data_IF_146024836079
#
_entry.id   IF_146024836079
#
_cell.length_a   1.000
_cell.length_b   1.000
_cell.length_c   1.000
_cell.angle_alpha   90.00
_cell.angle_beta   90.00
_cell.angle_gamma   90.00
#
_symmetry.space_group_name_H-M   'P 1'
#
loop_
_entity.id
_entity.type
_entity.pdbx_description
1 polymer ?
#
# COMPACT_ATOMS: atom_id res chain seq x y z
N UNK A 1 -9.21 -42.08 -34.29
CA UNK A 1 -9.13 -40.50 -34.00
C UNK A 1 -9.93 -40.49 -32.15
N UNK A 2 -10.68 -40.74 -31.95
CA UNK A 2 -11.18 -40.36 -30.61
C UNK A 2 -10.40 -40.82 -29.19
N UNK A 3 -9.89 -42.31 -29.72
CA UNK A 3 -8.95 -43.03 -28.63
C UNK A 3 -7.23 -41.46 -28.72
N UNK A 4 -6.97 -41.35 -29.73
CA UNK A 4 -5.94 -40.54 -29.28
C UNK A 4 -5.78 -39.38 -28.84
N UNK A 5 -7.46 -38.11 -29.17
CA UNK A 5 -7.76 -37.34 -28.20
C UNK A 5 -7.36 -37.41 -26.80
N UNK A 6 -8.87 -38.26 -26.77
CA UNK A 6 -8.54 -38.68 -25.06
C UNK A 6 -7.45 -38.78 -24.59
N UNK A 7 -6.25 -39.43 -24.86
CA UNK A 7 -5.27 -39.50 -24.22
C UNK A 7 -4.20 -38.07 -24.14
N UNK A 8 -3.91 -37.40 -24.89
CA UNK A 8 -3.79 -35.85 -25.30
C UNK A 8 -4.82 -35.27 -24.02
N UNK A 9 -5.97 -35.07 -24.41
CA UNK A 9 -6.30 -34.24 -23.03
C UNK A 9 -6.70 -34.91 -21.58
N UNK A 10 -6.36 -35.98 -21.33
CA UNK A 10 -5.70 -36.80 -20.05
C UNK A 10 -4.06 -36.57 -19.79
N UNK A 11 -3.50 -36.08 -20.85
CA UNK A 11 -1.90 -35.97 -20.75
C UNK A 11 -2.04 -34.53 -20.12
N UNK A 12 -2.79 -33.58 -20.92
CA UNK A 12 -2.80 -31.74 -20.70
C UNK A 12 -3.69 -31.72 -19.21
N UNK A 13 -4.88 -32.75 -18.86
CA UNK A 13 -5.18 -32.35 -17.14
C UNK A 13 -4.34 -33.21 -16.75
N UNK A 14 -3.30 -33.74 -16.90
CA UNK A 14 -2.22 -34.45 -15.85
C UNK A 14 -1.22 -33.19 -15.45
N UNK A 15 -1.15 -33.00 -16.54
CA UNK A 15 0.20 -31.62 -16.61
C UNK A 15 -0.68 -30.74 -15.64
N UNK A 16 -1.86 -29.81 -16.10
CA UNK A 16 -2.15 -29.11 -15.62
C UNK A 16 -2.57 -29.04 -13.71
N UNK A 17 -2.57 -30.51 -13.20
CA UNK A 17 -2.89 -31.01 -12.41
C UNK A 17 -1.31 -30.94 -11.49
N UNK A 18 -0.64 -31.69 -12.16
CA UNK A 18 0.80 -31.42 -11.63
C UNK A 18 1.46 -30.41 -11.07
N UNK A 19 1.11 -29.24 -12.33
CA UNK A 19 1.66 -27.47 -12.17
C UNK A 19 0.95 -27.19 -10.88
N UNK A 20 -0.27 -27.29 -10.89
CA UNK A 20 -1.03 -26.72 -9.25
C UNK A 20 -0.65 -27.49 -8.26
N UNK A 21 -0.51 -28.85 -8.14
CA UNK A 21 0.37 -29.80 -6.87
C UNK A 21 1.44 -29.12 -6.75
N UNK A 22 2.70 -28.61 -7.87
CA UNK A 22 3.70 -28.08 -7.44
C UNK A 22 4.07 -26.77 -7.15
N UNK A 23 2.74 -26.24 -7.75
CA UNK A 23 2.62 -24.67 -7.47
C UNK A 23 2.33 -24.79 -5.63
N UNK A 24 1.05 -25.08 -5.16
CA UNK A 24 0.73 -25.58 -3.88
C UNK A 24 2.01 -26.36 -3.01
N UNK A 25 2.93 -27.13 -3.28
CA UNK A 25 3.86 -27.57 -2.38
C UNK A 25 4.75 -26.26 -2.24
N UNK A 26 5.31 -25.71 -3.62
CA UNK A 26 6.27 -24.45 -3.83
C UNK A 26 5.70 -23.34 -2.81
N UNK A 27 4.46 -22.98 -2.53
CA UNK A 27 3.94 -22.41 -1.78
C UNK A 27 3.96 -22.32 -0.63
N UNK A 28 3.48 -23.77 -0.19
CA UNK A 28 4.06 -24.36 0.86
C UNK A 28 4.91 -24.18 1.82
N UNK A 29 5.91 -24.91 0.57
CA UNK A 29 7.94 -24.97 1.44
C UNK A 29 7.97 -23.20 1.45
N UNK A 30 7.69 -22.13 0.33
CA UNK A 30 8.23 -20.85 0.68
C UNK A 30 7.30 -20.35 1.93
N UNK A 31 6.52 -20.77 2.28
CA UNK A 31 5.49 -19.80 3.81
C UNK A 31 6.45 -20.55 4.89
N UNK A 32 7.19 -22.00 5.14
CA UNK A 32 7.80 -22.14 5.86
C UNK A 32 9.38 -21.84 6.07
N UNK A 33 9.67 -21.07 4.99
CA UNK A 33 10.99 -20.39 5.34
C UNK A 33 10.55 -19.02 5.85
N UNK A 34 11.65 -18.44 6.72
CA UNK A 34 11.59 -17.17 7.43
C UNK A 34 11.28 -16.06 6.42
N UNK A 35 11.38 -16.00 5.52
CA UNK A 35 10.90 -15.17 4.17
C UNK A 35 9.04 -15.39 4.02
N UNK A 36 8.84 -16.51 4.35
CA UNK A 36 7.16 -16.85 3.97
C UNK A 36 6.47 -16.31 4.97
N UNK A 37 7.04 -16.29 6.59
CA UNK A 37 6.81 -15.60 7.82
C UNK A 37 6.24 -14.67 7.59
N UNK A 38 7.46 -13.63 7.56
CA UNK A 38 7.77 -12.54 6.91
C UNK A 38 6.61 -11.59 6.15
N UNK A 39 6.32 -12.38 5.24
CA UNK A 39 5.49 -12.20 3.61
C UNK A 39 4.11 -12.63 4.51
N UNK A 40 3.59 -13.41 5.40
CA UNK A 40 1.95 -13.57 6.25
C UNK A 40 1.72 -14.89 4.63
N UNK A 41 2.73 -15.85 4.75
CA UNK A 41 1.93 -16.46 2.90
C UNK A 41 0.66 -17.42 3.48
N UNK A 42 0.22 -17.76 4.34
CA UNK A 42 -1.04 -18.25 5.48
C UNK A 42 -1.88 -17.30 6.34
N UNK A 43 -1.33 -15.97 5.93
CA UNK A 43 -2.76 -15.33 6.48
C UNK A 43 -3.27 -14.98 5.61
N UNK A 44 -5.17 -15.76 6.28
CA UNK A 44 -5.70 -15.09 5.71
C UNK A 44 -6.93 -14.22 6.35
N UNK A 45 -7.98 -13.40 6.04
CA UNK A 45 -9.10 -12.02 6.73
C UNK A 45 -10.03 -12.29 6.45
N UNK A 46 -10.38 -12.48 8.46
CA UNK A 46 -12.33 -12.24 8.21
C UNK A 46 -12.60 -11.08 7.92
N UNK A 47 -13.69 -10.99 6.95
CA UNK A 47 -14.35 -9.82 6.43
C UNK A 47 -14.74 -9.00 7.68
N UNK A 48 -14.47 -7.37 7.23
CA UNK A 48 -14.84 -6.10 8.34
C UNK A 48 -15.31 -5.23 7.32
N UNK A 49 -16.38 -4.90 7.44
CA UNK A 49 -17.06 -3.80 6.45
C UNK A 49 -17.54 -2.56 7.32
N UNK A 50 -17.49 -1.35 7.22
CA UNK A 50 -17.74 -0.26 7.86
C UNK A 50 -19.26 -0.25 7.40
N UNK A 51 -19.93 0.81 7.62
CA UNK A 51 -21.44 1.36 6.62
C UNK A 51 -21.25 1.75 5.48
N UNK A 52 -22.35 1.59 4.36
CA UNK A 52 -22.77 2.07 3.52
C UNK A 52 -21.35 1.92 2.08
N UNK A 53 -20.37 1.05 2.16
CA UNK A 53 -19.07 0.84 1.29
C UNK A 53 -19.52 0.84 0.09
N UNK A 54 -19.02 1.22 -1.06
CA UNK A 54 -19.29 1.30 -2.33
C UNK A 54 -17.61 1.53 -3.00
N UNK A 55 -18.14 0.55 -4.35
CA UNK A 55 -16.81 0.98 -4.95
C UNK A 55 -16.67 2.44 -6.03
N UNK A 56 -15.64 3.07 -5.96
CA UNK A 56 -15.77 5.07 -6.35
C UNK A 56 -15.43 4.42 -8.43
N UNK A 57 -16.72 4.91 -8.90
CA UNK A 57 -16.81 4.68 -10.38
C UNK A 57 -15.56 5.18 -11.13
N UNK A 58 -15.36 5.06 -12.15
CA UNK A 58 -13.98 5.68 -12.40
C UNK A 58 -12.40 5.42 -11.91
N UNK A 59 -12.51 4.38 -11.23
CA UNK A 59 -10.93 4.01 -10.48
C UNK A 59 -11.25 2.75 -11.04
N UNK A 60 -10.01 2.08 -11.40
CA UNK A 60 -10.10 0.72 -11.99
C UNK A 60 -8.51 0.13 -12.47
N UNK A 61 -7.71 0.96 -11.86
CA UNK A 61 -6.16 0.85 -12.54
C UNK A 61 -5.12 1.28 -11.56
N UNK A 62 -5.64 0.98 -10.19
CA UNK A 62 -5.04 1.59 -9.08
C UNK A 62 -5.34 2.86 -8.27
N UNK A 63 -5.09 3.10 -7.01
CA UNK A 63 -5.09 4.07 -6.26
C UNK A 63 -4.43 4.44 -5.09
N UNK A 64 -3.00 4.15 -5.75
CA UNK A 64 -1.89 3.46 -4.75
C UNK A 64 -2.07 4.63 -3.42
N UNK A 65 -2.11 5.57 -3.23
CA UNK A 65 -2.19 6.81 -2.99
C UNK A 65 -3.20 7.90 -2.20
N UNK A 66 -4.09 8.58 -1.71
CA UNK A 66 -4.81 9.33 -1.62
C UNK A 66 -3.86 10.25 -0.30
N UNK A 67 -4.40 11.31 -0.78
CA UNK A 67 -4.42 13.09 0.39
C UNK A 67 -5.29 13.69 0.30
N UNK A 68 -6.08 14.04 1.38
CA UNK A 68 -7.48 14.59 1.64
C UNK A 68 -6.67 15.97 2.24
N UNK A 69 -6.87 17.17 1.69
CA UNK A 69 -6.90 18.86 2.08
C UNK A 69 -7.92 18.84 3.24
N UNK A 70 -7.51 20.02 4.01
CA UNK A 70 -8.36 20.05 4.85
C UNK A 70 -9.89 20.75 4.77
N UNK A 71 -10.14 21.09 3.61
CA UNK A 71 -11.02 21.82 2.36
C UNK A 71 -12.18 20.36 2.02
N UNK A 72 -11.64 19.01 2.27
CA UNK A 72 -12.07 17.57 1.86
C UNK A 72 -12.25 17.69 0.52
N UNK A 73 -11.50 18.26 -0.05
CA UNK A 73 -10.65 17.80 -0.96
C UNK A 73 -9.63 16.45 -1.58
N UNK A 74 -10.07 15.21 -1.61
CA UNK A 74 -9.00 14.00 -2.06
C UNK A 74 -8.10 14.18 -3.39
N UNK A 75 -7.32 13.71 -3.29
CA UNK A 75 -6.60 13.42 -4.43
C UNK A 75 -6.33 12.11 -4.56
N UNK A 76 -6.56 11.68 -5.57
CA UNK A 76 -5.81 10.22 -5.67
C UNK A 76 -4.73 10.10 -6.93
N UNK A 77 -3.82 9.46 -6.53
CA UNK A 77 -2.89 8.60 -7.80
C UNK A 77 -3.19 7.64 -8.19
N UNK A 78 -2.93 7.24 -9.51
CA UNK A 78 -3.38 6.16 -10.10
C UNK A 78 -2.93 5.78 -11.32
N UNK A 79 -2.80 4.61 -12.02
CA UNK A 79 -2.16 3.91 -12.69
C UNK A 79 -0.44 3.68 -12.50
N UNK A 80 -0.45 3.54 -11.55
CA UNK A 80 1.14 2.94 -10.66
C UNK A 80 1.62 2.00 -11.68
N UNK A 81 2.51 1.67 -12.08
CA UNK A 81 3.26 0.77 -13.41
C UNK A 81 4.64 0.31 -11.79
N UNK A 82 4.10 -0.69 -11.21
CA UNK A 82 5.66 -1.03 -10.08
C UNK A 82 6.33 -2.40 -10.91
N UNK A 83 7.39 -2.54 -10.68
CA UNK A 83 8.17 -3.59 -11.33
C UNK A 83 7.74 -4.58 -10.46
N UNK A 84 7.04 -5.68 -11.19
CA UNK A 84 6.85 -7.37 -10.59
C UNK A 84 5.46 -7.43 -9.45
N UNK A 85 4.67 -6.07 -10.21
CA UNK A 85 3.17 -6.28 -9.14
C UNK A 85 2.25 -6.47 -10.65
N UNK A 86 1.08 -6.41 -10.41
CA UNK A 86 0.11 -6.53 -11.26
C UNK A 86 -0.19 -5.41 -11.62
N UNK A 87 -0.54 -5.40 -13.02
CA UNK A 87 -1.37 -4.13 -13.94
C UNK A 87 -2.17 -4.29 -14.95
N UNK A 88 -3.51 -4.23 -14.50
CA UNK A 88 -4.84 -4.40 -15.54
C UNK A 88 -4.67 -3.30 -16.34
N UNK A 89 -3.78 -2.40 -17.03
CA UNK A 89 -4.32 -1.56 -18.02
C UNK A 89 -2.59 -0.94 -18.58
N UNK A 90 -1.58 -2.03 -19.06
CA UNK A 90 0.18 -1.37 -19.04
C UNK A 90 -0.03 -0.51 -19.94
N UNK A 91 -1.38 -0.01 -20.95
CA UNK A 91 -0.42 0.60 -22.00
C UNK A 91 -1.60 1.89 -21.78
N UNK A 92 -2.15 2.04 -20.18
CA UNK A 92 -2.80 3.49 -20.05
C UNK A 92 -2.03 4.31 -19.06
N UNK A 93 -1.71 5.51 -19.59
CA UNK A 93 -0.80 6.80 -18.92
C UNK A 93 -1.18 6.90 -17.44
N UNK A 94 -0.62 7.02 -15.94
CA UNK A 94 -0.83 7.15 -15.06
C UNK A 94 -1.50 8.48 -14.75
N UNK A 95 -2.31 8.96 -13.99
CA UNK A 95 -3.08 9.52 -13.91
C UNK A 95 -3.37 10.15 -12.33
N UNK A 96 -4.17 11.57 -12.28
CA UNK A 96 -4.22 12.17 -10.80
C UNK A 96 -6.09 12.68 -10.83
N UNK A 97 -6.53 11.90 -10.03
CA UNK A 97 -7.75 11.91 -9.86
C UNK A 97 -8.16 13.09 -8.64
N UNK A 98 -9.12 14.21 -8.70
CA UNK A 98 -9.65 14.86 -7.78
C UNK A 98 -11.25 14.12 -7.19
N UNK A 99 -11.48 14.29 -6.15
CA UNK A 99 -12.72 13.75 -5.97
C UNK A 99 -12.94 14.78 -4.41
N UNK A 100 -14.48 15.71 -4.62
CA UNK A 100 -14.79 16.83 -3.81
C UNK A 100 -15.77 16.11 -2.13
N UNK A 101 -15.53 15.46 -1.01
CA UNK A 101 -15.88 14.66 -0.23
C UNK A 101 -17.06 15.56 0.36
N UNK A 102 -17.12 16.81 0.50
CA UNK A 102 -18.36 17.84 0.53
C UNK A 102 -19.45 17.22 0.46
N UNK A 103 -19.55 16.48 -1.09
CA UNK A 103 -20.76 16.20 -1.93
C UNK A 103 -21.64 15.49 -1.64
N UNK A 104 -22.94 15.17 -1.82
CA UNK A 104 -23.61 14.59 -1.13
C UNK A 104 -23.65 12.96 -1.82
N UNK A 105 -23.04 12.85 -3.34
CA UNK A 105 -22.62 11.66 -3.65
C UNK A 105 -21.52 11.98 -4.52
N UNK A 106 -19.96 12.00 -3.69
CA UNK A 106 -18.82 12.34 -4.59
C UNK A 106 -18.79 11.56 -5.86
N UNK A 107 -17.96 12.26 -6.82
CA UNK A 107 -17.83 11.23 -7.72
C UNK A 107 -16.15 12.21 -7.99
N UNK A 108 -15.20 10.76 -8.85
CA UNK A 108 -14.10 11.35 -9.10
C UNK A 108 -13.80 12.17 -10.57
N UNK A 109 -12.80 13.05 -10.54
CA UNK A 109 -12.78 13.91 -11.44
C UNK A 109 -11.04 14.10 -12.25
N UNK A 110 -11.00 13.38 -13.31
CA UNK A 110 -9.41 13.32 -13.90
C UNK A 110 -8.89 14.64 -13.64
N UNK A 111 -7.76 15.01 -13.02
CA UNK A 111 -6.93 16.65 -13.25
C UNK A 111 -6.05 16.47 -14.47
N UNK A 112 -6.31 17.78 -15.05
CA UNK A 112 -5.90 18.24 -16.65
C UNK A 112 -4.70 18.59 -16.64
N UNK A 113 -3.59 17.71 -16.53
CA UNK A 113 -2.07 18.07 -16.40
C UNK A 113 -1.72 19.11 -17.67
N UNK A 114 -1.30 20.46 -17.41
CA UNK A 114 -0.82 21.35 -18.55
C UNK A 114 -0.04 21.01 -19.82
N UNK A 115 0.01 21.45 -20.83
CA UNK A 115 0.52 21.15 -21.81
C UNK A 115 1.97 21.44 -21.87
N UNK A 116 3.10 20.50 -22.68
CA UNK A 116 4.42 19.93 -22.28
C UNK A 116 5.02 19.02 -21.28
N UNK A 117 3.73 18.68 -20.50
CA UNK A 117 4.20 17.79 -19.63
C UNK A 117 3.56 16.36 -20.41
N UNK A 118 5.38 15.17 -19.76
CA UNK A 118 5.21 13.90 -20.84
C UNK A 118 4.35 13.16 -20.09
N UNK A 119 3.51 13.12 -20.81
CA UNK A 119 1.63 12.07 -20.34
C UNK A 119 2.25 10.80 -20.15
N UNK A 120 2.79 10.35 -20.89
CA UNK A 120 3.24 8.89 -21.73
C UNK A 120 4.04 8.09 -20.79
N UNK A 121 5.04 8.84 -19.47
CA UNK A 121 5.64 8.56 -19.02
C UNK A 121 5.58 9.01 -17.64
N UNK A 122 4.04 9.64 -17.59
CA UNK A 122 3.81 9.44 -16.18
C UNK A 122 2.90 8.22 -15.07
N UNK A 123 3.94 8.38 -14.12
CA UNK A 123 3.72 6.64 -12.83
C UNK A 123 3.77 7.51 -11.97
N UNK A 124 2.70 7.81 -11.34
CA UNK A 124 2.76 8.46 -10.20
C UNK A 124 2.36 7.46 -9.20
N UNK A 125 3.09 7.50 -7.81
CA UNK A 125 3.46 6.10 -6.79
C UNK A 125 2.72 7.19 -5.50
N UNK A 126 3.31 7.23 -4.25
CA UNK A 126 3.40 7.99 -3.19
C UNK A 126 2.54 9.40 -3.52
N UNK A 127 2.02 10.36 -2.72
CA UNK A 127 1.73 11.78 -3.25
C UNK A 127 1.52 12.26 -1.66
N UNK A 128 2.08 13.34 -1.77
CA UNK A 128 1.56 14.49 -0.38
C UNK A 128 1.57 15.80 -0.53
N UNK A 129 0.64 16.02 -0.07
CA UNK A 129 -0.02 17.60 -0.47
C UNK A 129 0.78 18.53 1.04
N UNK A 130 1.71 19.82 0.40
CA UNK A 130 2.05 20.83 1.60
C UNK A 130 1.47 22.18 0.78
N UNK A 131 0.79 23.01 1.80
CA UNK A 131 0.45 23.77 2.05
C UNK A 131 1.50 25.31 2.37
N UNK A 132 2.43 24.90 3.24
CA UNK A 132 3.05 26.17 3.61
C UNK A 132 4.93 25.56 3.87
N UNK A 133 5.03 24.63 3.25
CA UNK A 133 6.47 24.40 3.74
C UNK A 133 7.05 23.88 2.52
N UNK A 134 8.18 24.20 1.97
CA UNK A 134 9.50 23.43 0.98
C UNK A 134 10.16 22.33 1.51
N UNK A 135 9.82 22.11 2.82
CA UNK A 135 10.36 20.68 3.39
C UNK A 135 9.98 19.11 3.64
N UNK A 136 10.47 18.65 3.37
CA UNK A 136 9.48 16.93 3.07
C UNK A 136 10.37 15.84 3.97
N UNK A 137 9.83 15.12 4.44
CA UNK A 137 9.96 13.87 4.50
C UNK A 137 10.39 12.69 3.37
N UNK A 138 10.98 12.01 3.08
CA UNK A 138 10.50 11.15 2.16
C UNK A 138 11.32 9.41 2.75
N UNK A 139 10.47 8.36 1.54
CA UNK A 139 11.09 7.29 2.16
C UNK A 139 11.73 7.00 0.65
N UNK A 140 12.79 5.94 0.88
CA UNK A 140 13.27 5.63 -0.04
C UNK A 140 13.26 3.74 0.26
N UNK A 141 12.17 3.28 -0.54
CA UNK A 141 11.26 2.08 -0.47
C UNK A 141 12.25 0.40 -0.89
N UNK A 142 12.95 1.19 -1.84
CA UNK A 142 14.45 0.03 -2.24
C UNK A 142 15.26 0.52 -2.41
N UNK A 143 16.80 -0.20 -2.17
CA UNK A 143 17.99 0.14 -2.59
C UNK A 143 18.43 -0.60 -4.15
N UNK A 144 17.61 -1.48 -4.66
CA UNK A 144 17.94 -1.81 -6.26
C UNK A 144 16.17 -1.42 -6.60
N UNK A 145 16.82 -0.97 -7.92
CA UNK A 145 15.37 -0.42 -8.85
C UNK A 145 15.55 -1.61 -10.03
N UNK A 146 16.34 -2.70 -9.89
CA UNK A 146 16.04 -4.02 -10.75
C UNK A 146 14.91 -4.93 -10.24
N UNK A 147 14.01 -5.93 -9.95
CA UNK A 147 12.65 -6.68 -9.67
C UNK A 147 13.46 -7.79 -9.20
N UNK A 148 14.42 -8.06 -9.84
CA UNK A 148 15.16 -9.58 -9.23
C UNK A 148 16.19 -9.19 -7.52
N UNK A 149 16.67 -7.52 -7.78
CA UNK A 149 17.42 -7.65 -6.85
C UNK A 149 16.95 -7.04 -6.26
N UNK A 150 15.72 -6.39 -6.04
CA UNK A 150 14.91 -5.64 -5.39
C UNK A 150 14.43 -6.85 -4.37
N UNK A 151 13.82 -8.09 -5.05
CA UNK A 151 13.50 -9.25 -4.71
C UNK A 151 14.28 -10.31 -3.13
N UNK A 152 15.53 -10.16 -4.22
CA UNK A 152 16.51 -10.37 -2.82
C UNK A 152 16.85 -9.97 -2.23
N UNK A 153 17.02 -8.48 -1.96
CA UNK A 153 16.99 -7.25 -0.88
C UNK A 153 15.69 -7.69 0.02
N UNK A 154 14.46 -8.08 -0.24
CA UNK A 154 13.21 -8.50 0.58
C UNK A 154 13.48 -10.06 1.36
N UNK A 155 14.16 -10.78 0.23
CA UNK A 155 13.96 -11.81 0.76
C UNK A 155 15.38 -12.46 1.97
N UNK A 156 16.50 -11.31 1.34
CA UNK A 156 17.78 -11.64 2.36
C UNK A 156 17.51 -10.18 4.05
N UNK A 157 16.40 -9.81 3.77
CA UNK A 157 16.70 -8.57 4.74
C UNK A 157 17.82 -7.81 4.54
N UNK A 158 17.78 -6.89 3.75
CA UNK A 158 18.78 -6.26 3.57
C UNK A 158 18.36 -4.98 4.08
N UNK A 159 18.33 -4.30 5.13
CA UNK A 159 18.00 -3.03 5.38
C UNK A 159 19.10 -2.17 5.20
N UNK A 160 18.64 -1.81 3.99
CA UNK A 160 19.17 -1.29 2.92
C UNK A 160 18.10 0.46 2.54
N UNK A 161 17.16 0.20 2.82
CA UNK A 161 16.19 1.77 3.17
C UNK A 161 16.19 2.51 4.01
N UNK A 162 15.71 3.51 3.90
CA UNK A 162 15.50 5.01 4.77
C UNK A 162 14.93 6.20 4.34
N UNK A 163 15.21 7.09 4.96
CA UNK A 163 14.29 7.95 5.32
C UNK A 163 14.99 9.37 4.75
N UNK A 164 14.81 10.21 3.47
CA UNK A 164 15.89 11.21 3.17
C UNK A 164 14.97 12.78 3.93
N UNK A 165 15.26 13.75 4.36
CA UNK A 165 15.13 15.05 4.84
C UNK A 165 15.58 16.22 3.20
N UNK A 166 14.50 16.63 2.90
CA UNK A 166 14.33 17.52 1.89
C UNK A 166 14.16 18.87 2.04
N UNK A 167 15.23 19.64 1.94
CA UNK A 167 14.92 21.25 2.01
C UNK A 167 15.77 22.23 0.80
N UNK A 168 15.06 23.46 0.46
CA UNK A 168 15.76 24.20 -0.47
C UNK A 168 17.36 24.19 -0.74
N UNK A 169 17.94 23.73 1.25
CA UNK A 169 19.36 24.16 1.17
C UNK A 169 20.47 22.66 1.42
N UNK A 170 19.56 22.07 1.68
CA UNK A 170 19.73 20.11 1.55
C UNK A 170 18.65 18.98 1.45
N UNK A 171 19.42 17.95 0.95
CA UNK A 171 18.72 17.05 1.57
C UNK A 171 20.12 15.54 2.23
N UNK A 172 19.42 14.94 3.17
CA UNK A 172 20.45 14.23 3.75
C UNK A 172 19.29 13.24 3.99
N UNK A 173 20.28 12.11 4.65
CA UNK A 173 19.48 10.80 5.20
C UNK A 173 19.36 10.84 6.57
N UNK A 174 18.45 10.66 7.38
CA UNK A 174 17.55 10.66 8.48
C UNK A 174 17.56 9.95 9.05
N UNK A 175 17.49 8.76 9.10
CA UNK A 175 16.98 7.64 9.51
C UNK A 175 17.49 6.27 8.77
N UNK A 176 18.00 5.41 8.61
CA UNK A 176 18.32 4.19 8.10
C UNK A 176 17.87 2.62 8.57
N UNK A 177 18.28 1.67 7.82
CA UNK A 177 17.87 0.12 8.98
C UNK A 177 16.62 -0.42 8.97
N UNK A 178 15.76 -0.03 8.15
CA UNK A 178 14.49 -0.35 7.51
C UNK A 178 14.68 -1.53 6.67
N UNK A 179 13.25 -2.33 7.07
CA UNK A 179 13.46 -3.45 5.57
C UNK A 179 12.93 -3.08 4.45
N UNK A 180 11.57 -3.03 4.84
CA UNK A 180 10.88 -2.05 3.22
C UNK A 180 9.97 -0.04 4.37
N UNK A 181 10.99 0.72 4.08
CA UNK A 181 10.59 1.85 3.86
C UNK A 181 9.36 2.30 3.38
N UNK A 182 8.40 2.57 3.68
CA UNK A 182 7.15 2.71 2.74
C UNK A 182 6.34 4.10 3.16
N UNK A 183 5.30 3.95 3.62
CA UNK A 183 4.53 5.01 4.12
C UNK A 183 5.11 5.49 5.03
N UNK A 184 4.55 7.11 4.63
CA UNK A 184 5.61 8.09 5.82
C UNK A 184 4.30 9.38 6.02
N UNK A 185 4.18 9.70 7.25
CA UNK A 185 3.32 10.16 7.98
C UNK A 185 4.25 11.18 9.09
N UNK A 186 3.28 12.72 9.53
CA UNK A 186 3.62 13.01 10.48
C UNK A 186 2.59 13.57 11.48
N UNK A 187 2.97 13.08 12.59
CA UNK A 187 1.93 13.71 13.85
C UNK A 187 1.05 14.92 13.61
N UNK A 188 0.04 15.48 14.29
CA UNK A 188 0.00 16.73 13.79
C UNK A 188 0.17 17.56 14.87
N UNK A 189 0.06 17.60 15.83
CA UNK A 189 1.67 18.66 16.64
C UNK A 189 3.05 18.67 15.75
N UNK A 190 3.51 18.10 14.47
CA UNK A 190 4.59 18.15 13.97
C UNK A 190 5.84 17.57 14.56
N UNK A 191 5.69 16.98 16.02
CA UNK A 191 7.03 16.88 16.30
C UNK A 191 6.99 15.09 16.14
N UNK A 192 6.43 13.79 15.51
CA UNK A 192 6.48 12.56 15.22
C UNK A 192 6.20 12.93 13.82
N UNK A 193 7.16 11.78 13.21
CA UNK A 193 6.74 11.16 11.99
C UNK A 193 7.26 9.61 12.28
N UNK A 194 5.70 9.11 11.36
CA UNK A 194 5.45 7.31 11.63
C UNK A 194 6.06 7.11 10.39
N UNK A 195 6.90 5.88 9.85
CA UNK A 195 7.15 4.99 9.09
C UNK A 195 6.85 3.56 8.73
N UNK A 196 6.31 3.42 8.11
CA UNK A 196 6.01 1.97 7.93
C UNK A 196 6.80 1.58 7.44
N UNK A 197 7.59 0.14 8.22
CA UNK A 197 8.96 -0.56 7.39
C UNK A 197 7.86 -2.17 7.23
N UNK A 198 7.28 -2.16 6.24
CA UNK A 198 6.64 -3.37 5.33
C UNK A 198 6.73 -4.42 5.81
N UNK A 199 7.89 -5.01 5.43
CA UNK A 199 8.48 -6.23 5.35
C UNK A 199 8.73 -6.54 6.76
N UNK A 200 8.42 -6.12 7.96
CA UNK A 200 9.17 -5.87 9.60
C UNK A 200 7.40 -5.67 9.62
N UNK A 201 6.70 -5.57 9.09
CA UNK A 201 5.16 -5.40 9.78
C UNK A 201 5.16 -4.46 10.70
N UNK A 202 5.31 -3.07 10.69
CA UNK A 202 5.59 -2.72 11.61
C UNK A 202 5.72 -1.01 11.22
N UNK A 203 5.35 0.09 12.56
CA UNK A 203 5.06 1.09 12.68
C UNK A 203 6.72 2.38 13.11
N UNK A 204 7.22 2.50 13.04
CA UNK A 204 8.83 3.21 13.54
C UNK A 204 7.83 4.41 14.06
N UNK A 205 7.94 4.97 15.22
CA UNK A 205 7.50 6.06 15.79
C UNK A 205 8.75 7.19 15.78
N UNK A 206 8.94 7.96 14.98
CA UNK A 206 10.24 8.87 14.97
C UNK A 206 10.09 10.08 15.34
N UNK A 207 10.64 10.57 16.64
CA UNK A 207 11.01 12.31 16.93
C UNK A 207 11.88 12.67 15.97
N UNK A 208 11.59 14.18 15.90
CA UNK A 208 11.87 15.15 14.90
C UNK A 208 12.73 15.93 16.06
N UNK A 209 14.04 15.83 15.66
CA UNK A 209 15.13 16.73 16.65
C UNK A 209 15.35 18.34 15.90
N UNK A 210 15.46 19.24 16.46
CA UNK A 210 15.73 20.22 16.07
C UNK A 210 16.37 20.84 14.90
N UNK A 211 17.46 19.66 14.55
CA UNK A 211 18.50 19.78 13.41
C UNK A 211 17.58 18.73 11.87
N UNK A 212 16.39 18.35 11.92
CA UNK A 212 15.08 17.65 11.50
C UNK A 212 15.57 16.33 11.33
N UNK A 213 16.89 15.50 12.23
CA UNK A 213 17.06 14.21 11.63
C UNK A 213 16.17 13.53 12.52
N UNK A 214 16.10 12.20 12.37
CA UNK A 214 14.60 11.55 13.06
C UNK A 214 15.77 10.67 14.03
N UNK A 215 15.04 9.93 14.97
CA UNK A 215 15.42 9.46 16.78
C UNK A 215 14.30 8.75 16.97
N UNK A 216 14.63 6.82 16.67
CA UNK A 216 13.66 6.26 16.90
C UNK A 216 12.79 6.23 18.28
N UNK A 217 11.72 6.51 18.38
CA UNK A 217 11.41 6.89 20.21
C UNK A 217 10.56 4.84 20.34
N UNK A 218 10.41 4.45 19.44
CA UNK A 218 9.20 2.96 19.56
C UNK A 218 9.31 2.51 18.34
N UNK A 219 8.47 1.15 18.28
CA UNK A 219 7.88 0.13 17.10
C UNK A 219 6.87 -0.14 17.78
N UNK A 220 5.73 -0.07 16.68
CA UNK A 220 4.57 -1.09 16.92
C UNK A 220 4.41 -1.70 15.93
N UNK A 221 4.57 -2.89 16.44
CA UNK A 221 4.55 -4.17 15.95
C UNK A 221 3.27 -4.70 15.63
N UNK A 222 2.81 -4.71 14.16
CA UNK A 222 1.47 -5.44 13.74
C UNK A 222 1.75 -6.96 13.12
N UNK A 223 0.28 -7.63 12.92
CA UNK A 223 0.40 -8.68 12.12
C UNK A 223 0.30 -8.80 10.44
N UNK A 224 0.47 -7.46 9.91
CA UNK A 224 0.27 -7.32 8.78
C UNK A 224 1.22 -6.58 7.88
N UNK A 225 1.08 -6.78 6.88
CA UNK A 225 2.40 -5.77 5.76
C UNK A 225 1.66 -4.25 5.48
N UNK A 226 1.85 -3.29 6.38
CA UNK A 226 1.78 -2.23 5.98
C UNK A 226 2.39 -1.70 4.85
N UNK A 227 1.53 -0.89 4.43
CA UNK A 227 1.82 -0.13 3.09
C UNK A 227 1.80 1.41 3.04
N UNK A 228 0.62 2.38 2.83
CA UNK A 228 0.72 3.67 3.16
C UNK A 228 0.02 4.32 4.44
N UNK A 229 1.01 5.12 5.01
CA UNK A 229 0.22 5.79 6.73
C UNK A 229 -0.54 7.17 6.00
N UNK A 230 -1.57 7.23 6.47
CA UNK A 230 -2.38 8.86 7.23
C UNK A 230 -2.59 8.75 8.36
N UNK A 231 -2.49 10.29 8.97
CA UNK A 231 -3.71 10.61 9.92
C UNK A 231 -4.37 11.42 10.11
N UNK A 232 -5.38 10.59 10.83
CA UNK A 232 -6.98 11.21 10.51
C UNK A 232 -6.71 13.02 11.19
N UNK A 233 -7.24 13.73 10.31
CA UNK A 233 -6.78 15.38 11.59
C UNK A 233 -7.71 15.63 12.33
N UNK A 234 -9.00 14.82 12.62
CA UNK A 234 -9.69 15.38 13.63
C UNK A 234 -9.44 14.19 15.02
N UNK A 235 -8.64 13.24 14.90
CA UNK A 235 -8.21 12.29 15.84
C UNK A 235 -6.80 12.34 16.26
N UNK A 236 -6.39 12.25 15.11
CA UNK A 236 -4.42 12.22 15.57
C UNK A 236 -4.19 11.01 14.99
N UNK A 237 -5.14 9.56 14.86
CA UNK A 237 -5.09 8.35 14.93
C UNK A 237 -4.25 8.00 13.29
N UNK A 238 -3.48 7.36 13.32
CA UNK A 238 -2.52 6.51 11.97
C UNK A 238 -3.94 5.57 11.36
N UNK A 239 -3.83 5.74 10.23
CA UNK A 239 -4.87 4.60 9.61
C UNK A 239 -3.73 4.39 8.40
N UNK A 240 -3.87 3.01 8.53
CA UNK A 240 -3.05 2.11 7.63
C UNK A 240 -3.74 1.39 6.52
N UNK A 241 -3.09 1.53 5.06
CA UNK A 241 -3.36 0.38 4.09
C UNK A 241 -2.52 -0.70 4.48
N UNK A 242 -3.11 -1.91 4.14
CA UNK A 242 -2.26 -3.27 4.36
C UNK A 242 -2.50 -4.07 3.08
N UNK A 243 -1.72 -5.26 3.14
CA UNK A 243 -1.41 -6.41 2.58
C UNK A 243 -1.60 -7.40 3.02
N UNK A 244 -2.55 -8.28 3.63
CA UNK A 244 -2.70 -9.21 4.64
C UNK A 244 -1.62 -10.46 3.96
N UNK A 245 -1.33 -10.92 3.04
CA UNK A 245 -0.81 -11.51 2.35
C UNK A 245 0.00 -11.62 1.60
N UNK A 246 1.36 -10.85 1.15
CA UNK A 246 2.18 -10.58 0.14
C UNK A 246 2.61 -11.63 -0.75
N UNK A 247 1.98 -12.77 -0.66
CA UNK A 247 2.64 -13.71 -1.68
C UNK A 247 1.17 -13.74 -2.39
N UNK A 248 0.66 -13.23 -2.10
CA UNK A 248 -0.77 -13.49 -3.41
C UNK A 248 -1.07 -11.81 -3.99
N UNK A 249 -0.04 -11.05 -3.67
CA UNK A 249 0.29 -9.62 -4.45
C UNK A 249 1.15 -9.76 -5.18
N UNK A 250 2.51 -10.04 -4.93
CA UNK A 250 3.39 -10.79 -6.12
C UNK A 250 3.71 -11.42 -6.99
N UNK A 251 2.44 -13.19 -6.57
CA UNK A 251 2.26 -14.12 -7.21
C UNK A 251 0.24 -13.91 -7.48
N UNK A 252 0.25 -12.79 -8.13
CA UNK A 252 -1.07 -12.52 -8.38
C UNK A 252 -2.11 -13.81 -9.31
N UNK A 253 -3.27 -14.15 -8.67
CA UNK A 253 -4.04 -15.16 -9.56
C UNK A 253 -5.17 -14.37 -9.08
N UNK A 254 -6.41 -14.23 -10.68
CA UNK A 254 -7.25 -14.32 -10.34
C UNK A 254 -8.62 -15.04 -9.26
N UNK A 255 -7.94 -16.24 -9.30
CA UNK A 255 -8.57 -17.56 -8.50
C UNK A 255 -8.72 -17.57 -7.09
N UNK A 256 -7.27 -16.46 -6.73
CA UNK A 256 -7.22 -16.59 -5.24
C UNK A 256 -6.35 -15.02 -5.17
N UNK A 257 -7.01 -13.94 -5.21
CA UNK A 257 -6.45 -12.56 -5.23
C UNK A 257 -6.00 -12.10 -4.26
N UNK A 258 -5.17 -10.59 -3.74
CA UNK A 258 -4.55 -10.36 -2.43
C UNK A 258 -5.80 -9.47 -2.02
N UNK A 259 -6.35 -9.52 -0.93
CA UNK A 259 -6.98 -9.19 0.22
C UNK A 259 -6.44 -7.51 0.91
N UNK A 260 -7.50 -7.11 0.93
CA UNK A 260 -7.32 -6.00 1.87
C UNK A 260 -7.59 -5.40 2.77
N UNK A 261 -6.76 -5.19 3.85
CA UNK A 261 -7.51 -4.70 5.05
C UNK A 261 -6.65 -3.09 5.69
N UNK A 262 -7.43 -3.02 6.36
CA UNK A 262 -7.43 -0.85 6.63
C UNK A 262 -7.41 -1.36 8.34
N UNK A 263 -5.76 -0.72 9.37
CA UNK A 263 -5.71 -0.25 10.67
C UNK A 263 -6.09 0.71 11.16
N UNK A 264 -6.67 0.90 12.28
CA UNK A 264 -6.63 2.11 13.15
C UNK A 264 -5.77 2.15 14.01
N UNK A 265 -4.88 2.88 14.22
CA UNK A 265 -4.23 3.12 15.68
C UNK A 265 -4.30 4.05 16.46
N UNK A 266 -4.67 4.11 17.38
CA UNK A 266 -5.04 5.11 18.67
C UNK A 266 -3.93 5.09 19.50
N UNK A 267 -3.44 6.35 19.67
CA UNK A 267 -2.84 6.91 21.11
C UNK A 267 -1.06 5.93 20.39
N UNK A 268 -0.88 6.34 19.66
CA UNK A 268 0.13 5.97 19.04
C UNK A 268 1.28 5.98 20.14
N UNK A 269 2.13 7.16 20.61
CA UNK A 269 2.54 7.55 21.79
C UNK A 269 2.15 6.26 23.20
N UNK A 270 1.27 5.92 23.06
CA UNK A 270 1.24 5.37 24.28
C UNK A 270 1.88 3.62 24.50
N UNK A 271 2.32 3.07 25.89
CA UNK A 271 3.08 2.07 26.18
C UNK A 271 2.25 1.38 24.84
N UNK A 272 0.99 1.04 25.50
CA UNK A 272 0.21 0.21 24.54
C UNK A 272 -1.03 0.76 23.42
N UNK A 273 -0.35 0.85 22.11
CA UNK A 273 -1.63 1.75 21.44
C UNK A 273 -2.73 0.86 20.80
N UNK A 274 -4.20 1.45 20.52
CA UNK A 274 -4.94 0.49 20.16
C UNK A 274 -5.39 0.07 19.02
N UNK A 275 -5.44 -0.73 18.74
CA UNK A 275 -5.39 -1.56 17.18
C UNK A 275 -6.28 -1.90 16.97
N UNK A 276 -7.62 -1.99 15.65
CA UNK A 276 -8.53 -2.33 15.20
C UNK A 276 -8.85 -1.89 13.63
N UNK A 277 -8.80 -3.20 13.02
CA UNK A 277 -9.38 -2.88 12.05
C UNK A 277 -10.48 -2.45 11.41
N UNK A 278 -10.88 -1.43 10.46
CA UNK A 278 -11.50 -0.67 10.49
C UNK A 278 -12.44 -1.22 8.41
N UNK A 279 -11.65 -2.01 8.08
CA UNK A 279 -11.56 -2.54 6.83
C UNK A 279 -11.05 -4.24 6.90
N UNK A 280 -11.63 -5.10 6.26
CA UNK A 280 -11.07 -6.03 6.01
C UNK A 280 -11.52 -7.04 4.77
N UNK A 281 -11.31 -7.63 3.74
CA UNK A 281 -11.75 -8.24 2.50
C UNK A 281 -10.67 -9.22 2.11
N UNK A 282 -11.36 -10.86 1.67
CA UNK A 282 -10.42 -11.39 0.69
C UNK A 282 -10.30 -11.18 -1.09
N UNK A 283 -10.15 -10.01 -1.36
CA UNK A 283 -10.29 -9.28 -2.53
C UNK A 283 -11.68 -9.69 -3.98
N UNK A 284 -12.41 -10.25 -2.73
CA UNK A 284 -13.58 -9.96 -3.39
C UNK A 284 -14.56 -8.96 -4.19
N UNK A 285 -14.26 -8.13 -3.52
CA UNK A 285 -14.67 -6.63 -3.36
C UNK A 285 -13.75 -5.62 -4.12
N UNK A 286 -12.25 -5.38 -3.27
CA UNK A 286 -11.18 -4.67 -3.33
C UNK A 286 -9.83 -5.48 -2.87
N UNK A 287 -8.86 -5.49 -3.93
CA UNK A 287 -8.10 -5.89 -3.98
C UNK A 287 -6.36 -5.30 -3.47
N UNK A 288 -5.69 -5.65 -2.57
CA UNK A 288 -4.31 -5.13 -2.12
C UNK A 288 -4.26 -3.76 -1.82
N UNK A 289 -5.28 -3.15 -0.82
CA UNK A 289 -5.07 -2.03 -0.23
C UNK A 289 -3.81 -1.77 0.38
N UNK A 290 -3.40 -0.57 -0.65
CA UNK A 290 -2.28 0.38 -0.06
C UNK A 290 -2.34 1.71 0.88
N UNK A 291 -3.92 2.15 0.78
CA UNK A 291 -3.69 3.50 1.59
C UNK A 291 -5.56 3.57 1.95
N UNK A 292 -5.59 4.09 3.49
CA UNK A 292 -6.64 4.55 3.87
C UNK A 292 -6.47 6.20 4.52
N UNK A 293 -7.96 6.96 3.84
CA UNK A 293 -7.57 8.07 4.54
C UNK A 293 -9.16 8.66 5.09
N UNK A 294 -9.41 9.45 6.03
CA UNK A 294 -10.52 9.61 6.62
C UNK A 294 -10.90 11.28 6.83
N UNK A 295 -12.08 11.38 6.54
CA UNK A 295 -12.34 12.48 6.28
C UNK A 295 -13.96 13.05 6.47
N UNK A 296 -14.48 13.73 7.61
CA UNK A 296 -15.39 14.01 8.09
C UNK A 296 -16.76 12.99 8.59
N UNK A 297 -16.14 11.67 8.91
CA UNK A 297 -17.04 10.32 8.47
C UNK A 297 -16.80 9.58 7.74
N UNK A 298 -16.39 9.98 6.57
CA UNK A 298 -15.94 8.71 5.58
C UNK A 298 -14.73 8.33 5.49
N UNK A 299 -14.77 7.31 4.72
CA UNK A 299 -13.12 6.82 4.52
C UNK A 299 -13.63 6.20 3.43
N UNK A 300 -12.11 6.81 2.42
CA UNK A 300 -11.60 6.05 1.35
C UNK A 300 -10.36 5.32 1.56
N UNK A 301 -10.44 4.04 0.44
CA UNK A 301 -9.49 3.29 0.74
C UNK A 301 -8.74 3.19 -0.57
N UNK A 302 -7.74 3.00 -1.05
CA UNK A 302 -6.86 2.83 -2.02
C UNK A 302 -6.10 1.64 -2.43
N UNK A 303 -5.94 1.01 -3.61
CA UNK A 303 -5.47 -0.11 -3.47
C UNK A 303 -3.99 0.31 -4.70
N UNK A 304 -2.93 -1.04 -4.69
CA UNK A 304 -1.89 -0.64 -5.51
C UNK A 304 -2.19 -0.88 -7.28
N UNK A 305 -2.79 -1.46 -7.72
CA UNK A 305 -3.38 -1.74 -9.00
C UNK A 305 -4.46 -1.99 -9.54
N UNK A 306 -5.62 -2.22 -8.32
CA UNK A 306 -7.56 -2.15 -8.53
C UNK A 306 -8.07 -0.93 -8.37
N UNK A 307 -8.92 -1.23 -8.06
CA UNK A 307 -10.33 -0.03 -7.80
C UNK A 307 -10.24 0.60 -6.59
N UNK A 308 -11.08 1.70 -5.89
CA UNK A 308 -10.71 2.50 -4.54
C UNK A 308 -12.30 2.58 -4.44
N UNK A 309 -12.51 2.27 -2.88
CA UNK A 309 -13.90 2.70 -1.84
C UNK A 309 -13.80 3.11 -1.51
N UNK A 310 -15.12 3.65 -1.46
CA UNK A 310 -15.68 4.79 -0.35
C UNK A 310 -16.80 4.48 1.00
N UNK A 311 -16.66 4.35 2.38
CA UNK A 311 -17.27 4.18 2.88
C UNK A 311 -18.03 5.00 4.13
N UNK A 312 -18.52 4.77 4.55
CA UNK A 312 -19.04 5.72 5.69
C UNK A 312 -18.72 5.07 7.27
N UNK A 313 -18.61 6.23 8.32
CA UNK A 313 -18.19 5.31 9.03
C UNK A 313 -19.02 5.44 10.53
#
# INVERSE_FOLDING_TARGET
>A
MGKLVALILLGAGLALVWERLLTLRLRAALGRLPSGERMNAYREVESVEPQNCRLIEGIENGSEDIDILPSGLAFISNGLKYPGMPDLAPDEPGRIFLMDLNEQNPRVQELNISDGFDRASFNPHGMSTFIDKEQFYATRDHYFTNFFLALLELVMDLRWTHVLFYSPREVKVVARGFSSANGITISLDKKYIYVADVSDKNIHVMKIQDNWDLTQLKVIQLDTLLDNLTVDPDTGDILAGCHPNAIKLLMYNTEDPPGSEVLRIRNALSKKPVISTMYANNGSVLQGSSVASAYGGKLLIGTVFHKALYCEL
#
